data_IF_585656068342
#
_entry.id   IF_585656068342
#
_cell.length_a   1.000
_cell.length_b   1.000
_cell.length_c   1.000
_cell.angle_alpha   90.00
_cell.angle_beta   90.00
_cell.angle_gamma   90.00
#
_symmetry.space_group_name_H-M   'P 1'
#
loop_
_entity.id
_entity.type
_entity.pdbx_description
1 polymer ?
#
# COMPACT_ATOMS: atom_id res chain seq x y z
N UNK A 1 7.57 -12.64 -8.80
CA UNK A 1 7.72 -12.23 -7.50
C UNK A 1 6.58 -13.08 -6.38
N UNK A 2 6.80 -13.56 -5.47
CA UNK A 2 5.91 -14.40 -4.50
C UNK A 2 5.16 -13.68 -3.66
N UNK A 3 3.83 -13.44 -3.73
CA UNK A 3 3.39 -12.30 -2.64
C UNK A 3 3.31 -12.58 -1.11
N UNK A 4 4.02 -12.02 -0.72
CA UNK A 4 4.24 -11.62 1.00
C UNK A 4 3.77 -11.07 1.38
N UNK A 5 3.38 -11.72 3.02
CA UNK A 5 2.91 -10.98 3.98
C UNK A 5 3.56 -10.15 4.55
N UNK A 6 2.75 -8.72 4.56
CA UNK A 6 3.32 -7.98 5.25
C UNK A 6 3.15 -7.19 6.68
N UNK A 7 1.58 -7.18 7.32
CA UNK A 7 0.67 -7.39 8.38
C UNK A 7 0.68 -8.63 8.71
N UNK A 8 0.86 -9.53 9.38
CA UNK A 8 0.28 -10.40 10.13
C UNK A 8 -1.02 -10.39 10.94
N UNK A 9 -0.67 -8.74 11.48
CA UNK A 9 -2.36 -9.03 12.46
C UNK A 9 -3.43 -8.57 11.57
N UNK A 10 -3.37 -8.56 10.05
CA UNK A 10 -4.48 -8.08 9.45
C UNK A 10 -4.19 -9.18 8.22
N UNK A 11 -3.05 -9.70 8.04
CA UNK A 11 -3.50 -10.20 6.78
C UNK A 11 -3.00 -9.69 5.35
N UNK A 12 -2.15 -8.55 5.31
CA UNK A 12 -2.12 -7.18 4.37
C UNK A 12 -0.87 -8.16 3.74
N UNK A 13 -0.94 -8.10 2.85
CA UNK A 13 0.50 -8.34 1.45
C UNK A 13 0.86 -7.04 0.83
N UNK A 14 1.74 -7.23 0.73
CA UNK A 14 2.69 -5.83 -0.43
C UNK A 14 1.67 -5.33 -1.50
N UNK A 15 0.92 -6.26 -2.02
CA UNK A 15 0.55 -5.68 -2.97
C UNK A 15 -0.60 -4.70 -3.06
N UNK A 16 -1.18 -5.05 -1.20
CA UNK A 16 -2.33 -4.20 -0.99
C UNK A 16 -1.84 -3.13 -0.71
N UNK A 17 -0.79 -3.33 -0.37
CA UNK A 17 -0.10 -1.99 -0.04
C UNK A 17 0.70 -0.77 -1.03
N UNK A 18 1.07 -1.41 -2.23
CA UNK A 18 1.29 -1.08 -3.27
C UNK A 18 -0.02 -0.24 -3.79
N UNK A 19 -1.04 -1.09 -3.82
CA UNK A 19 -2.96 -0.41 -4.22
C UNK A 19 -3.01 0.43 -3.77
N UNK A 20 -2.82 0.37 -2.13
CA UNK A 20 -3.27 1.70 -1.79
C UNK A 20 -2.44 2.81 -1.91
N UNK A 21 -0.91 2.81 -1.63
CA UNK A 21 0.14 3.64 -2.32
C UNK A 21 -0.58 4.49 -4.01
N UNK A 22 -0.25 3.30 -4.48
CA UNK A 22 -0.78 3.87 -5.98
C UNK A 22 -2.32 5.24 -6.32
N UNK A 23 -3.37 4.75 -5.20
CA UNK A 23 -4.10 5.24 -4.96
C UNK A 23 -3.97 6.43 -4.17
N UNK A 24 -2.60 7.03 -3.62
CA UNK A 24 -2.51 8.29 -3.11
C UNK A 24 -2.10 8.17 -1.55
N UNK A 25 -2.04 6.72 -0.90
CA UNK A 25 -1.55 7.19 0.46
C UNK A 25 0.01 6.81 0.22
N UNK A 26 0.35 8.53 0.61
CA UNK A 26 2.11 8.84 0.80
C UNK A 26 2.95 7.92 2.00
N UNK A 27 2.23 7.62 2.89
CA UNK A 27 2.48 7.74 4.81
C UNK A 27 1.74 6.69 5.50
N UNK A 28 2.68 5.95 5.97
CA UNK A 28 2.02 4.98 6.86
C UNK A 28 0.13 5.54 7.81
N UNK A 29 0.06 6.33 8.09
CA UNK A 29 -1.18 7.10 8.54
C UNK A 29 -2.13 6.59 7.51
N UNK A 30 -1.63 6.51 6.27
CA UNK A 30 -2.63 6.79 4.88
C UNK A 30 -2.94 5.41 4.58
N UNK A 31 -2.19 4.72 4.68
CA UNK A 31 -2.02 3.34 4.57
C UNK A 31 -2.27 2.46 5.87
N UNK A 32 -2.56 2.81 6.99
CA UNK A 32 -3.54 2.47 8.28
C UNK A 32 -5.01 2.69 7.77
N UNK A 33 -5.51 4.07 7.61
CA UNK A 33 -6.63 4.26 6.81
C UNK A 33 -7.25 3.48 5.37
N UNK A 34 -5.75 2.98 4.47
CA UNK A 34 -6.60 2.71 3.11
C UNK A 34 -6.62 1.35 3.35
N UNK A 35 -5.88 0.59 4.21
CA UNK A 35 -6.02 -0.98 3.92
C UNK A 35 -5.77 -1.84 5.75
N UNK A 36 -5.47 -0.70 6.27
CA UNK A 36 -5.18 -1.37 8.18
C UNK A 36 -3.75 -1.53 8.13
N UNK A 37 -3.23 -1.77 7.59
CA UNK A 37 -1.80 -2.26 7.48
C UNK A 37 -1.21 -1.46 8.85
N UNK A 38 -0.78 -1.88 9.89
CA UNK A 38 0.25 -0.99 10.82
C UNK A 38 -0.15 -0.51 11.96
N UNK A 39 -1.97 -0.54 12.01
CA UNK A 39 -2.45 -0.26 13.04
C UNK A 39 -3.17 -0.82 14.00
N UNK A 40 -2.70 -2.09 14.28
CA UNK A 40 -2.46 -3.15 15.55
C UNK A 40 -1.63 -2.55 16.57
N UNK A 41 -0.31 -4.41 16.50
CA UNK A 41 0.86 -4.06 16.66
C UNK A 41 2.07 -3.55 16.59
N UNK A 42 1.75 -2.93 15.20
CA UNK A 42 2.50 -1.81 14.55
C UNK A 42 4.33 -2.51 13.95
N UNK A 43 4.43 -3.95 14.14
CA UNK A 43 5.42 -4.32 13.83
C UNK A 43 5.80 -4.11 12.81
N UNK A 44 5.02 -4.01 11.46
CA UNK A 44 5.07 -4.14 9.83
C UNK A 44 5.47 -2.71 9.26
N UNK A 45 5.09 -1.45 10.33
CA UNK A 45 5.61 -0.07 9.84
C UNK A 45 6.93 0.29 9.02
N UNK A 46 7.93 -0.66 9.38
CA UNK A 46 9.26 -0.01 9.04
C UNK A 46 9.08 -0.81 7.62
N UNK A 47 8.28 -1.82 7.40
CA UNK A 47 8.64 -2.38 5.92
C UNK A 47 7.31 -1.76 5.17
N UNK A 48 6.05 -0.85 5.56
CA UNK A 48 5.28 -0.41 4.87
C UNK A 48 6.47 0.85 4.69
N UNK A 49 7.51 1.43 5.10
CA UNK A 49 7.75 2.89 4.62
C UNK A 49 9.02 2.32 3.81
N UNK A 50 9.67 1.40 3.86
CA UNK A 50 10.77 0.56 3.09
C UNK A 50 9.72 0.52 1.64
N UNK A 51 8.41 0.33 1.24
CA UNK A 51 7.73 -0.20 0.43
C UNK A 51 7.25 1.29 -0.13
N UNK A 52 6.99 2.35 0.76
CA UNK A 52 6.09 3.95 0.07
C UNK A 52 7.75 4.49 -0.57
N UNK A 53 9.19 4.09 -0.22
CA UNK A 53 9.78 4.38 -0.73
C UNK A 53 10.18 3.86 -2.07
N UNK A 54 10.27 2.93 -1.89
CA UNK A 54 9.90 1.61 -3.17
C UNK A 54 9.36 1.71 -4.45
N UNK A 55 7.77 2.99 -4.33
CA UNK A 55 7.20 2.99 -5.06
C UNK A 55 7.48 4.11 -5.70
N UNK A 56 8.78 4.96 -5.79
CA UNK A 56 8.52 6.27 -6.89
C UNK A 56 8.66 5.58 -7.98
N UNK A 57 7.70 6.12 -8.67
CA UNK A 57 7.46 6.53 -10.21
C UNK A 57 8.23 5.77 -11.21
N UNK A 58 7.32 4.42 -11.58
CA UNK A 58 7.56 4.10 -13.18
C UNK A 58 6.56 5.16 -13.81
N UNK A 59 6.99 6.11 -14.63
CA UNK A 59 6.06 6.92 -15.45
C UNK A 59 5.48 5.98 -16.52
N UNK A 60 4.25 5.48 -16.24
CA UNK A 60 3.19 5.41 -17.48
C UNK A 60 1.97 5.96 -17.15
N UNK A 61 1.28 6.42 -18.35
CA UNK A 61 0.16 7.81 -17.93
C UNK A 61 -1.02 7.18 -17.74
N UNK A 62 -2.17 8.37 -17.11
CA UNK A 62 -2.92 8.45 -16.49
C UNK A 62 -4.21 7.36 -16.42
N UNK A 63 -4.55 7.28 -15.22
CA UNK A 63 -6.04 6.59 -15.05
C UNK A 63 -7.16 7.26 -16.27
N UNK A 64 -7.77 6.21 -16.84
CA UNK A 64 -8.54 6.90 -18.02
C UNK A 64 -9.42 5.58 -18.29
N UNK A 65 -10.15 5.29 -17.09
CA UNK A 65 -11.34 3.71 -17.37
C UNK A 65 -11.22 3.05 -16.60
N UNK A 66 -12.77 3.54 -15.78
CA UNK A 66 -14.38 3.34 -15.95
C UNK A 66 -15.44 4.18 -15.48
N UNK A 67 -16.28 4.89 -16.29
CA UNK A 67 -17.18 5.69 -16.08
C UNK A 67 -18.28 4.65 -16.00
N UNK A 68 -19.51 4.78 -14.80
CA UNK A 68 -20.63 4.09 -15.05
C UNK A 68 -21.69 5.05 -14.80
N UNK A 69 -22.86 4.85 -16.06
CA UNK A 69 -23.87 6.08 -15.50
C UNK A 69 -24.68 5.45 -14.55
#
# INVERSE_FOLDING_TARGET
MPRVIVCHCRAVNHRQIEAAALCGASSVREIVGACGAGGVCGGCRPAIEELLVGVEVSISAPAAHVAVA
#
